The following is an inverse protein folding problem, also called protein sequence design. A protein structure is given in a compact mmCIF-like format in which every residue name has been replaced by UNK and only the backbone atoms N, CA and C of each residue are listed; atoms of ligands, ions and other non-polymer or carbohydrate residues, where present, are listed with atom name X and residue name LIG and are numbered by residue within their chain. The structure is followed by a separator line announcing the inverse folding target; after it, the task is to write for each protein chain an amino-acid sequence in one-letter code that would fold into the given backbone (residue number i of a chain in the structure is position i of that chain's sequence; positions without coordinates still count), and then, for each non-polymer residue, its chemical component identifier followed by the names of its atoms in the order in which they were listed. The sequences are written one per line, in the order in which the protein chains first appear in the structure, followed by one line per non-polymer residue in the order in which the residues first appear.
data_IF_512005470104
#
_entry.id   IF_512005470104
#
_cell.length_a   1.000
_cell.length_b   1.000
_cell.length_c   1.000
_cell.angle_alpha   90.00
_cell.angle_beta   90.00
_cell.angle_gamma   90.00
#
_symmetry.space_group_name_H-M   'P 1'
#
loop_
_entity.id
_entity.type
_entity.pdbx_description
1 polymer ?
#
# COMPACT_ATOMS: atom_id res chain seq x y z
N UNK A 1 -2.63 -15.84 -22.13
CA UNK A 1 -2.74 -14.55 -23.57
C UNK A 1 -2.08 -15.66 -23.97
N UNK A 2 -2.14 -15.52 -25.30
CA UNK A 2 -1.19 -15.75 -26.87
C UNK A 2 0.28 -15.37 -26.46
N UNK A 3 1.19 -15.94 -26.47
CA UNK A 3 2.85 -15.58 -26.57
C UNK A 3 2.85 -14.37 -26.73
N UNK A 4 2.94 -13.93 -28.14
CA UNK A 4 3.49 -13.17 -28.58
C UNK A 4 2.60 -11.85 -27.80
N UNK A 5 1.86 -11.71 -27.47
CA UNK A 5 0.68 -10.33 -26.66
C UNK A 5 1.49 -10.17 -25.38
N UNK A 6 1.69 -11.85 -24.65
CA UNK A 6 2.71 -11.29 -23.67
C UNK A 6 4.23 -10.85 -23.90
N UNK A 7 4.98 -11.31 -24.99
CA UNK A 7 6.40 -11.07 -25.09
C UNK A 7 6.19 -9.42 -25.76
N UNK A 8 4.89 -8.46 -26.02
CA UNK A 8 4.75 -7.28 -26.28
C UNK A 8 4.39 -6.31 -25.26
N UNK A 9 3.75 -6.77 -24.53
CA UNK A 9 3.71 -6.40 -23.12
C UNK A 9 4.17 -5.92 -21.97
N UNK A 10 5.90 -7.46 -22.26
CA UNK A 10 7.03 -6.98 -21.54
C UNK A 10 7.73 -6.03 -22.39
N UNK A 11 7.77 -5.80 -23.00
CA UNK A 11 9.24 -5.33 -24.39
C UNK A 11 8.56 -3.93 -23.62
N UNK A 12 7.29 -3.38 -23.09
CA UNK A 12 6.97 -2.09 -22.38
C UNK A 12 7.17 -1.89 -20.77
N UNK A 13 7.11 -3.21 -20.21
CA UNK A 13 7.11 -2.76 -19.10
C UNK A 13 8.75 -2.55 -18.38
N UNK A 14 9.25 -1.77 -17.92
CA UNK A 14 9.81 -1.56 -16.67
C UNK A 14 9.99 -3.19 -15.33
N UNK A 15 11.23 -3.10 -15.04
CA UNK A 15 12.06 -4.29 -14.45
C UNK A 15 10.79 -5.09 -13.44
N UNK A 16 9.93 -3.91 -12.39
CA UNK A 16 9.93 -3.89 -11.16
C UNK A 16 8.29 -4.37 -11.90
N UNK A 17 7.53 -3.97 -13.21
CA UNK A 17 6.90 -4.60 -13.76
C UNK A 17 6.95 -5.61 -14.08
N UNK A 18 7.69 -6.10 -14.91
CA UNK A 18 7.70 -7.17 -15.02
C UNK A 18 7.64 -8.35 -13.75
N UNK A 19 8.24 -8.03 -12.73
CA UNK A 19 8.57 -8.50 -11.52
C UNK A 19 7.10 -8.89 -11.02
N UNK A 20 6.14 -7.81 -10.85
CA UNK A 20 4.77 -7.91 -10.67
C UNK A 20 3.82 -8.77 -11.60
N UNK A 21 4.40 -8.67 -12.59
CA UNK A 21 3.60 -9.41 -13.80
C UNK A 21 3.64 -10.74 -13.47
N UNK A 22 4.84 -11.20 -13.05
CA UNK A 22 5.59 -12.93 -13.07
C UNK A 22 4.67 -13.02 -11.68
N UNK A 23 5.07 -12.04 -10.87
CA UNK A 23 4.30 -12.69 -9.29
C UNK A 23 2.87 -12.74 -9.32
N UNK A 24 2.04 -12.16 -10.48
CA UNK A 24 0.90 -12.22 -10.34
C UNK A 24 0.02 -13.98 -10.64
N UNK A 25 0.77 -14.44 -11.44
CA UNK A 25 0.03 -15.64 -11.93
C UNK A 25 1.30 -16.91 -11.83
N UNK A 26 0.75 -18.49 -11.71
CA UNK A 26 1.43 -19.28 -11.91
C UNK A 26 2.01 -19.48 -13.25
N UNK A 27 1.32 -19.25 -14.26
CA UNK A 27 1.48 -19.18 -15.72
C UNK A 27 2.38 -18.08 -16.45
N UNK A 28 2.12 -17.58 -15.92
CA UNK A 28 2.69 -15.61 -16.41
C UNK A 28 4.32 -15.97 -15.92
N UNK A 29 4.68 -17.05 -14.25
CA UNK A 29 6.15 -16.79 -14.12
C UNK A 29 6.47 -17.54 -15.00
N UNK A 30 6.05 -19.00 -14.88
CA UNK A 30 6.59 -19.48 -16.17
C UNK A 30 6.89 -18.73 -17.41
N UNK A 31 6.00 -17.94 -17.49
CA UNK A 31 6.09 -17.85 -19.17
C UNK A 31 7.05 -16.29 -19.56
N UNK A 32 7.12 -15.54 -18.60
CA UNK A 32 7.82 -14.25 -18.52
C UNK A 32 9.26 -14.32 -18.35
N UNK A 33 10.09 -14.10 -18.77
CA UNK A 33 11.19 -14.19 -18.59
C UNK A 33 12.04 -12.76 -18.72
N UNK A 34 12.51 -12.97 -17.49
CA UNK A 34 13.07 -11.06 -17.03
C UNK A 34 14.56 -11.40 -17.15
N UNK A 35 15.30 -10.68 -18.24
CA UNK A 35 16.80 -10.63 -18.42
C UNK A 35 17.60 -9.55 -17.58
N UNK A 36 18.18 -10.17 -16.32
CA UNK A 36 18.62 -8.85 -15.23
C UNK A 36 19.33 -8.47 -15.87
N UNK A 37 20.21 -8.43 -17.12
CA UNK A 37 21.18 -7.86 -17.61
C UNK A 37 20.68 -6.74 -18.80
N UNK A 38 19.25 -6.51 -19.24
CA UNK A 38 18.47 -5.64 -19.84
C UNK A 38 17.85 -4.49 -18.91
N UNK A 39 18.48 -4.72 -17.62
CA UNK A 39 17.46 -3.60 -16.40
C UNK A 39 18.82 -2.57 -16.79
N UNK A 40 18.32 -1.65 -17.54
CA UNK A 40 18.81 -0.24 -17.64
C UNK A 40 19.51 -0.07 -16.00
N UNK A 41 20.89 0.59 -16.01
CA UNK A 41 21.63 0.48 -14.66
C UNK A 41 21.16 2.13 -14.10
N UNK A 42 19.47 2.55 -13.21
CA UNK A 42 20.00 3.13 -12.00
C UNK A 42 18.67 3.95 -12.02
N UNK A 43 17.30 3.61 -12.58
CA UNK A 43 15.96 4.36 -11.93
C UNK A 43 15.17 3.09 -11.42
N UNK A 44 14.89 3.04 -10.46
CA UNK A 44 13.82 2.44 -9.58
C UNK A 44 13.00 3.59 -9.86
N UNK A 45 11.53 2.67 -9.87
CA UNK A 45 10.52 3.57 -10.17
C UNK A 45 9.80 4.30 -9.56
N UNK A 46 8.68 5.13 -9.11
CA UNK A 46 8.20 5.99 -8.11
C UNK A 46 8.00 5.25 -7.16
N UNK A 47 6.53 3.80 -7.61
CA UNK A 47 6.07 3.24 -7.42
C UNK A 47 6.53 2.49 -6.51
N UNK A 48 8.02 1.42 -7.04
CA UNK A 48 9.37 0.94 -6.51
C UNK A 48 10.02 1.24 -5.43
N UNK A 49 10.11 2.66 -5.12
CA UNK A 49 10.72 3.63 -4.62
C UNK A 49 9.62 3.84 -3.05
N UNK A 50 8.68 3.83 -3.21
CA UNK A 50 7.93 3.96 -2.53
C UNK A 50 7.71 2.62 -1.52
N UNK A 51 7.52 1.51 -2.55
CA UNK A 51 7.01 -0.11 -2.16
C UNK A 51 8.49 0.05 -1.12
N UNK A 52 9.89 0.20 -1.67
CA UNK A 52 11.16 -0.02 -0.50
C UNK A 52 11.01 0.51 0.74
N UNK A 53 10.59 2.23 0.61
CA UNK A 53 11.20 3.09 2.02
C UNK A 53 9.25 2.72 2.70
N UNK A 54 8.52 1.46 2.36
CA UNK A 54 7.40 1.69 2.49
C UNK A 54 7.25 -0.08 3.54
N UNK A 55 7.86 -1.16 2.60
CA UNK A 55 8.22 -2.15 3.38
C UNK A 55 9.48 -3.20 3.37
N UNK A 56 10.51 -2.17 3.06
CA UNK A 56 12.01 -3.00 2.93
C UNK A 56 12.72 -2.34 4.13
N UNK A 57 12.22 -0.66 4.36
CA UNK A 57 13.00 0.47 5.34
C UNK A 57 12.95 -0.71 6.74
N UNK A 58 13.89 -0.80 7.16
CA UNK A 58 14.34 -0.99 8.99
C UNK A 58 12.77 -0.26 9.55
N UNK A 59 12.32 -1.53 10.59
CA UNK A 59 11.24 -0.77 11.53
C UNK A 59 11.89 0.43 12.42
N UNK A 60 11.69 1.74 12.00
CA UNK A 60 12.61 2.74 12.61
C UNK A 60 11.50 3.24 14.02
N UNK A 61 11.97 2.96 14.87
CA UNK A 61 11.31 2.48 15.84
C UNK A 61 10.25 4.00 16.85
N UNK A 62 10.57 5.23 16.01
CA UNK A 62 10.07 6.61 16.18
C UNK A 62 9.97 7.53 15.23
N UNK A 63 8.74 6.57 14.44
CA UNK A 63 8.22 6.92 13.03
C UNK A 63 7.07 8.11 13.76
N UNK A 64 6.96 9.26 13.78
CA UNK A 64 6.29 10.30 13.67
C UNK A 64 5.53 10.58 12.90
N UNK A 65 5.68 10.43 11.72
CA UNK A 65 4.53 10.38 10.66
C UNK A 65 4.66 9.00 9.69
N UNK A 66 3.61 8.47 9.42
CA UNK A 66 3.50 7.72 8.13
C UNK A 66 2.32 8.08 7.25
N UNK A 67 2.73 7.11 5.46
CA UNK A 67 2.03 7.63 4.42
C UNK A 67 0.82 6.89 4.86
N UNK A 68 -0.59 7.75 4.03
CA UNK A 68 -1.70 6.90 3.65
C UNK A 68 -1.53 6.13 2.01
N UNK A 69 -2.12 5.18 2.50
CA UNK A 69 -2.24 4.23 1.16
C UNK A 69 -3.32 4.41 0.36
N UNK A 70 -4.34 5.61 0.93
CA UNK A 70 -5.78 6.05 -0.03
C UNK A 70 -5.29 6.72 -0.38
N UNK A 71 -4.91 8.47 0.27
CA UNK A 71 -4.48 10.09 0.34
C UNK A 71 -3.46 10.04 -0.57
N UNK A 72 -2.44 8.92 -0.49
CA UNK A 72 -0.75 9.31 -0.99
C UNK A 72 -0.58 10.50 -0.48
N UNK A 73 -0.93 10.69 1.25
CA UNK A 73 -0.30 12.16 2.00
C UNK A 73 0.23 11.02 3.03
N UNK A 74 1.40 12.47 3.55
CA UNK A 74 1.89 12.09 5.50
C UNK A 74 0.94 12.59 6.34
N UNK A 75 0.93 11.87 7.04
CA UNK A 75 -0.25 12.35 8.77
C UNK A 75 0.82 11.92 9.44
N UNK A 76 0.79 12.42 11.08
CA UNK A 76 1.32 12.03 12.12
C UNK A 76 0.39 10.58 12.56
N UNK A 77 1.85 9.58 12.62
CA UNK A 77 1.29 8.20 13.38
C UNK A 77 0.00 8.03 14.44
N UNK A 78 -0.47 9.13 15.22
CA UNK A 78 -1.64 9.57 15.69
C UNK A 78 -3.15 9.19 14.59
N UNK A 79 -2.68 9.80 13.71
CA UNK A 79 -3.91 9.94 12.66
C UNK A 79 -4.08 8.25 11.88
N UNK A 80 -2.99 7.44 12.22
CA UNK A 80 -3.80 6.22 11.90
C UNK A 80 -4.61 5.33 13.15
N UNK A 81 -5.11 5.89 13.69
CA UNK A 81 -5.93 5.42 14.95
C UNK A 81 -7.05 5.73 14.42
N UNK A 82 -8.67 4.38 14.28
CA UNK A 82 -9.66 4.64 14.44
C UNK A 82 -10.66 6.07 15.20
N UNK A 83 -10.27 5.87 16.48
CA UNK A 83 -10.21 6.63 17.41
C UNK A 83 -10.22 8.05 17.25
N UNK A 84 -9.24 8.67 16.31
CA UNK A 84 -9.26 10.13 15.88
C UNK A 84 -10.01 10.53 14.56
N UNK A 85 -10.26 9.38 14.15
CA UNK A 85 -11.40 9.87 12.94
C UNK A 85 -12.54 10.80 13.68
N UNK A 86 -13.02 11.68 12.49
CA UNK A 86 -14.14 11.99 13.30
C UNK A 86 -15.54 11.68 13.14
N UNK A 87 -15.54 10.77 12.31
CA UNK A 87 -16.48 9.17 12.49
C UNK A 87 -16.97 8.62 13.90
N UNK A 88 -15.71 8.31 14.35
CA UNK A 88 -15.65 7.79 15.98
C UNK A 88 -15.85 8.79 17.46
N UNK A 89 -15.64 10.14 16.84
CA UNK A 89 -16.04 11.15 17.97
C UNK A 89 -17.45 11.48 18.23
N UNK A 90 -18.54 10.70 17.07
CA UNK A 90 -19.94 11.51 17.10
C UNK A 90 -20.74 10.73 18.21
N UNK A 91 -20.10 9.67 19.00
CA UNK A 91 -21.14 8.99 19.40
C UNK A 91 -21.08 8.98 21.24
N UNK A 92 -19.85 10.00 21.34
CA UNK A 92 -20.27 10.19 23.18
C UNK A 92 -20.96 11.79 23.33
N UNK A 93 -21.83 11.56 23.48
CA UNK A 93 -23.28 12.25 24.38
C UNK A 93 -24.29 11.88 25.24
N UNK A 94 -24.40 10.87 25.16
CA UNK A 94 -25.44 10.13 25.89
C UNK A 94 -24.95 9.12 26.73
N UNK A 95 -23.89 8.27 26.52
CA UNK A 95 -23.19 6.97 27.22
C UNK A 95 -21.97 6.95 27.82
N UNK A 96 -21.73 7.06 29.15
CA UNK A 96 -20.78 6.42 30.66
C UNK A 96 -19.56 5.66 29.54
N UNK A 97 -18.65 6.31 29.92
CA UNK A 97 -17.34 4.94 29.98
C UNK A 97 -17.42 3.48 29.44
N UNK A 98 -18.60 3.45 28.57
CA UNK A 98 -18.45 2.52 27.59
C UNK A 98 -16.94 2.62 26.43
N UNK A 99 -16.15 1.45 26.77
CA UNK A 99 -15.00 1.37 25.44
C UNK A 99 -15.05 1.73 24.39
N UNK A 100 -14.58 2.71 24.33
CA UNK A 100 -14.35 3.49 22.49
C UNK A 100 -14.24 2.15 21.70
N UNK A 101 -15.01 1.72 20.97
CA UNK A 101 -14.29 0.30 19.98
C UNK A 101 -13.73 0.73 19.08
N UNK A 102 -12.50 0.73 19.19
CA UNK A 102 -11.56 1.46 18.77
C UNK A 102 -10.74 0.28 17.48
N UNK A 103 -11.75 0.53 15.82
CA UNK A 103 -11.60 -0.23 14.90
C UNK A 103 -9.94 -0.47 14.81
N UNK A 104 -9.36 -1.90 14.14
CA UNK A 104 -8.12 -1.37 14.24
C UNK A 104 -8.11 -1.03 12.57
N UNK A 105 -7.35 0.10 11.86
CA UNK A 105 -7.43 0.51 10.57
C UNK A 105 -6.59 -0.39 9.96
N UNK A 106 -6.92 -0.98 9.00
CA UNK A 106 -5.35 -1.45 7.79
C UNK A 106 -4.57 -1.21 7.95
N UNK A 107 -2.87 -1.46 8.02
CA UNK A 107 -2.15 -0.98 8.06
C UNK A 107 -1.88 0.45 7.11
N UNK A 108 -1.42 1.47 7.52
CA UNK A 108 -0.86 2.46 6.41
C UNK A 108 -2.48 3.32 6.16
N UNK A 109 -3.37 2.98 6.76
CA UNK A 109 -5.05 4.02 6.47
C UNK A 109 -4.94 5.34 7.32
N UNK A 110 -5.16 6.29 6.79
CA UNK A 110 -5.18 7.25 8.15
C UNK A 110 -7.04 7.23 8.19
N UNK A 111 -7.32 7.87 9.68
CA UNK A 111 -8.54 7.92 9.88
C UNK A 111 -9.73 9.00 9.48
N UNK A 112 -9.41 9.38 8.31
CA UNK A 112 -10.59 10.09 7.36
C UNK A 112 -11.05 9.30 6.37
N UNK A 113 -10.51 7.80 5.98
CA UNK A 113 -10.79 6.96 5.32
C UNK A 113 -11.66 5.68 6.48
N UNK A 114 -11.59 5.46 7.99
CA UNK A 114 -12.55 4.82 8.80
C UNK A 114 -14.18 5.05 8.22
N UNK A 115 -14.57 6.13 7.79
CA UNK A 115 -15.87 5.97 7.16
C UNK A 115 -15.81 4.88 5.85
N UNK A 116 -14.70 4.58 5.09
CA UNK A 116 -15.45 3.92 3.98
C UNK A 116 -15.25 2.27 4.59
N UNK A 117 -14.57 1.68 5.97
CA UNK A 117 -14.75 0.65 6.55
C UNK A 117 -15.96 0.46 6.86
N UNK A 118 -16.85 1.47 7.66
CA UNK A 118 -18.22 1.17 8.45
C UNK A 118 -19.26 1.22 7.80
N UNK A 119 -19.05 1.50 6.49
CA UNK A 119 -20.67 1.34 5.39
C UNK A 119 -20.52 0.00 5.55
N UNK A 120 -21.40 -0.20 5.91
CA UNK A 120 -21.96 -1.90 6.00
C UNK A 120 -23.59 -1.26 5.34
#
# INVERSE_FOLDING_TARGET
LPQELLSEICAYLPADGLVALKLAHRILDAQVQINPWAWSSGQISQCARVAIRTYLAPPDSARKQQWCTLCHRNYPASMFCSSNSPICTRRSLIQQESEVEVLKLPPRMCCWHAGRLTRL
#
